data_IF_225443732884
#
_entry.id   IF_225443732884
#
_cell.length_a   1.000
_cell.length_b   1.000
_cell.length_c   1.000
_cell.angle_alpha   90.00
_cell.angle_beta   90.00
_cell.angle_gamma   90.00
#
_symmetry.space_group_name_H-M   'P 1'
#
loop_
_entity.id
_entity.type
_entity.pdbx_description
1 polymer ?
#
# COMPACT_ATOMS: atom_id res chain seq x y z
N UNK A 1 7.63 -6.16 -15.41
CA UNK A 1 7.90 -5.22 -13.99
C UNK A 1 8.27 -5.82 -12.45
N UNK A 2 9.66 -5.78 -12.36
CA UNK A 2 9.97 -6.80 -11.38
C UNK A 2 10.07 -6.11 -10.15
N UNK A 3 9.69 -4.98 -9.34
CA UNK A 3 9.39 -4.04 -8.10
C UNK A 3 8.27 -4.33 -7.28
N UNK A 4 8.82 -3.45 -6.32
CA UNK A 4 7.02 -3.40 -5.47
C UNK A 4 5.96 -2.44 -5.79
N UNK A 5 4.94 -3.84 -6.15
CA UNK A 5 4.34 -2.63 -6.63
C UNK A 5 3.89 -1.51 -6.04
N UNK A 6 3.16 -0.69 -6.53
CA UNK A 6 2.26 0.30 -5.25
C UNK A 6 1.01 -0.27 -4.70
N UNK A 7 1.00 -0.22 -3.41
CA UNK A 7 -0.26 -0.81 -2.79
C UNK A 7 -2.11 0.16 -3.96
N UNK A 8 -2.63 -0.99 -3.90
CA UNK A 8 -3.84 -0.41 -5.21
C UNK A 8 -4.56 -0.01 -4.28
N UNK A 9 -4.86 -0.50 -2.80
CA UNK A 9 -5.45 0.17 -2.19
C UNK A 9 -5.45 1.55 -1.21
N UNK A 10 -4.18 2.17 -1.41
CA UNK A 10 -3.96 3.94 -0.98
C UNK A 10 -2.74 4.39 -1.94
N UNK A 11 -2.68 3.84 -3.11
CA UNK A 11 -2.25 4.30 -4.15
C UNK A 11 -0.84 4.58 -3.63
N UNK A 12 -0.40 3.89 -2.96
CA UNK A 12 0.81 4.36 -2.46
C UNK A 12 1.31 5.65 -1.53
N UNK A 13 0.30 5.85 -0.89
CA UNK A 13 0.11 7.20 -0.15
C UNK A 13 0.32 6.75 1.17
N UNK A 14 0.08 4.99 1.46
CA UNK A 14 0.12 4.53 3.31
C UNK A 14 -1.21 4.51 3.50
N UNK A 15 -1.76 5.44 3.46
CA UNK A 15 -3.04 6.37 4.21
C UNK A 15 -4.37 5.32 3.09
N UNK A 16 -5.10 5.30 4.19
CA UNK A 16 -6.61 5.01 3.96
C UNK A 16 -7.34 6.54 3.59
N UNK A 17 -8.86 6.22 3.21
CA UNK A 17 -9.34 7.45 2.51
C UNK A 17 -10.06 8.02 3.75
N UNK A 18 -10.24 7.59 5.38
CA UNK A 18 -10.04 8.72 6.32
C UNK A 18 -8.92 9.17 7.25
N UNK A 19 -7.68 8.70 6.87
CA UNK A 19 -6.20 9.19 6.63
C UNK A 19 -5.75 8.13 8.02
N UNK A 20 -6.73 7.47 8.12
CA UNK A 20 -6.00 6.32 8.87
C UNK A 20 -4.57 5.50 8.02
N UNK A 21 -3.88 4.60 8.82
CA UNK A 21 -2.78 3.64 8.44
C UNK A 21 -3.54 2.81 7.52
N UNK A 22 -2.69 2.67 6.46
CA UNK A 22 -3.47 1.80 5.27
C UNK A 22 -3.32 0.46 5.26
N UNK A 23 -4.48 -0.25 6.08
CA UNK A 23 -4.36 -1.67 6.89
C UNK A 23 -3.13 -3.09 5.48
N UNK A 24 -4.39 -2.50 4.33
CA UNK A 24 -3.15 -3.48 3.37
C UNK A 24 -1.49 -3.65 3.20
N UNK A 25 -1.63 -2.42 3.44
CA UNK A 25 0.26 -2.18 3.18
C UNK A 25 1.08 -2.19 4.26
N UNK A 26 -0.18 -2.05 5.57
CA UNK A 26 0.17 -1.51 7.15
C UNK A 26 1.22 -0.31 6.92
N UNK A 27 0.57 0.99 5.89
CA UNK A 27 1.22 2.34 6.05
C UNK A 27 2.11 2.00 5.06
N UNK A 28 3.39 1.24 4.85
CA UNK A 28 4.16 1.25 4.05
C UNK A 28 4.37 2.26 2.99
N UNK A 29 2.70 1.75 1.88
CA UNK A 29 2.75 2.66 0.78
C UNK A 29 2.43 1.10 -0.55
N UNK A 30 3.33 0.01 -0.40
CA UNK A 30 3.86 -0.99 -0.75
C UNK A 30 2.69 -1.87 -1.12
N UNK A 31 2.65 -2.71 -2.18
CA UNK A 31 1.97 -4.08 -2.32
C UNK A 31 3.10 -4.92 -1.98
N UNK A 32 2.84 -5.05 -0.49
CA UNK A 32 3.61 -6.07 0.00
C UNK A 32 3.18 -7.96 -0.37
N UNK A 33 2.07 -8.06 -1.26
CA UNK A 33 1.61 -9.55 -0.92
C UNK A 33 2.97 -9.88 -2.21
N UNK A 34 3.22 -11.34 -1.45
CA UNK A 34 4.59 -12.38 -2.17
C UNK A 34 3.35 -12.64 -3.37
N UNK A 35 4.29 -12.67 -4.49
CA UNK A 35 3.65 -13.00 -5.86
C UNK A 35 3.58 -14.70 -5.38
#
# INVERSE_FOLDING_TARGET
>A
MNGPQACCTCNGTGLDLDRETCRDCHGTGLDIHPA
#
